data_IF_278739661296
#
_entry.id   IF_278739661296
#
_cell.length_a   1.000
_cell.length_b   1.000
_cell.length_c   1.000
_cell.angle_alpha   90.00
_cell.angle_beta   90.00
_cell.angle_gamma   90.00
#
_symmetry.space_group_name_H-M   'P 1'
#
loop_
_entity.id
_entity.type
_entity.pdbx_description
1 polymer ?
#
# COMPACT_ATOMS: atom_id res chain seq x y z
N UNK A 1 4.78 -15.49 7.81
CA UNK A 1 5.45 -15.49 7.15
C UNK A 1 6.78 -14.71 6.86
N UNK A 2 8.05 -14.98 6.90
CA UNK A 2 9.04 -14.09 7.59
C UNK A 2 9.19 -12.97 6.61
N UNK A 3 8.19 -12.82 5.43
CA UNK A 3 8.28 -11.44 4.72
C UNK A 3 6.85 -10.50 5.47
N UNK A 4 6.30 -10.99 6.56
CA UNK A 4 5.16 -10.32 6.99
C UNK A 4 5.12 -9.43 7.96
N UNK A 5 5.34 -8.11 7.97
CA UNK A 5 5.72 -6.85 8.84
C UNK A 5 4.76 -6.91 10.05
N UNK A 6 3.66 -7.59 10.12
CA UNK A 6 2.59 -7.49 11.11
C UNK A 6 1.24 -6.24 10.48
N UNK A 7 0.64 -5.53 11.40
CA UNK A 7 -0.28 -4.66 11.56
C UNK A 7 0.08 -3.13 11.15
N UNK A 8 0.11 -2.28 10.35
CA UNK A 8 0.47 -0.73 10.42
C UNK A 8 -0.62 -0.22 11.24
N UNK A 9 -0.51 1.17 11.39
CA UNK A 9 -1.04 1.84 12.15
C UNK A 9 -0.93 2.49 13.41
N UNK A 10 -2.09 2.96 14.39
CA UNK A 10 -1.80 3.95 15.88
C UNK A 10 -1.63 2.20 17.19
N UNK A 11 -2.31 1.41 16.60
CA UNK A 11 -1.49 0.10 17.24
C UNK A 11 -0.86 -1.54 16.56
N UNK A 12 -0.63 -0.65 15.58
CA UNK A 12 0.53 -1.49 14.84
C UNK A 12 1.92 -1.83 15.61
N UNK A 13 2.26 -2.74 15.13
CA UNK A 13 3.95 -2.97 15.14
C UNK A 13 4.96 -1.92 14.53
N UNK A 14 5.69 -1.42 15.61
CA UNK A 14 6.42 -0.41 15.63
C UNK A 14 7.52 -0.28 14.35
N UNK A 15 8.17 -1.41 13.98
CA UNK A 15 9.10 -2.15 12.75
C UNK A 15 8.05 -1.31 12.03
N UNK A 16 6.78 -1.66 11.31
CA UNK A 16 6.43 -1.52 10.44
C UNK A 16 5.74 -0.65 10.15
N UNK A 17 5.66 0.84 11.43
CA UNK A 17 5.32 2.06 10.71
C UNK A 17 6.97 2.50 10.21
N UNK A 18 7.94 1.99 10.67
CA UNK A 18 9.09 2.37 10.32
C UNK A 18 9.75 2.35 8.90
N UNK A 19 9.12 0.84 8.54
CA UNK A 19 9.95 0.74 7.47
C UNK A 19 9.00 1.37 6.21
N UNK A 20 7.50 1.34 6.41
CA UNK A 20 7.01 2.83 5.96
C UNK A 20 7.08 4.06 5.63
N UNK A 21 7.68 4.11 6.89
CA UNK A 21 8.58 5.82 6.45
C UNK A 21 9.88 5.78 4.98
N UNK A 22 10.17 4.85 5.46
CA UNK A 22 11.41 4.81 4.75
C UNK A 22 11.34 3.89 3.46
N UNK A 23 10.01 3.53 2.81
CA UNK A 23 9.53 3.49 1.67
C UNK A 23 9.54 3.97 1.00
N UNK A 24 9.84 3.44 -0.67
CA UNK A 24 9.75 4.55 -1.47
C UNK A 24 8.87 4.55 -2.57
N UNK A 25 8.19 3.21 -2.36
CA UNK A 25 7.18 2.84 -3.33
C UNK A 25 5.78 1.93 -2.25
N UNK A 26 4.59 2.61 -2.33
CA UNK A 26 3.63 1.78 -1.52
C UNK A 26 2.64 1.29 -2.15
N UNK A 27 2.08 -0.26 -2.53
CA UNK A 27 1.58 -0.74 -3.65
C UNK A 27 0.16 -0.96 -2.38
N UNK A 28 -1.07 -0.28 -2.52
CA UNK A 28 -2.03 -0.70 -1.73
C UNK A 28 -3.82 -1.19 -2.20
N UNK A 29 -3.49 -2.32 -2.33
CA UNK A 29 -4.19 -3.71 -2.93
C UNK A 29 -5.69 -3.97 -1.92
N UNK A 30 -6.39 -2.78 -2.11
CA UNK A 30 -8.42 -3.28 -1.88
C UNK A 30 -8.27 -2.52 -0.37
N UNK A 31 -7.19 -1.89 -0.48
CA UNK A 31 -7.22 -1.19 1.47
C UNK A 31 -7.72 0.29 0.86
N UNK A 32 -8.62 0.73 2.16
CA UNK A 32 -8.71 2.10 2.26
C UNK A 32 -7.91 2.97 3.01
N UNK A 33 -7.64 4.15 2.56
CA UNK A 33 -7.21 4.98 3.90
C UNK A 33 -7.67 5.47 5.05
N UNK A 34 -7.56 4.86 5.93
CA UNK A 34 -8.38 5.28 6.93
C UNK A 34 -7.37 6.23 7.78
N UNK A 35 -8.02 7.26 8.37
CA UNK A 35 -7.69 8.19 9.71
C UNK A 35 -7.08 7.48 10.82
N UNK A 36 -7.38 6.35 11.59
CA UNK A 36 -6.24 5.46 12.36
C UNK A 36 -5.75 4.79 11.62
N UNK A 37 -5.56 4.36 10.77
CA UNK A 37 -4.16 3.67 9.97
C UNK A 37 -2.86 4.90 9.85
N UNK A 38 -3.34 5.75 9.36
CA UNK A 38 -2.40 6.74 8.32
C UNK A 38 -2.02 7.88 9.45
N UNK A 39 -2.69 8.17 10.23
CA UNK A 39 -2.68 9.08 11.09
C UNK A 39 -2.91 10.92 10.53
N UNK A 40 -1.81 11.05 10.35
CA UNK A 40 -1.34 12.55 9.67
C UNK A 40 -0.93 12.12 8.28
N UNK A 41 -1.50 12.45 7.14
CA UNK A 41 -1.51 11.96 6.36
C UNK A 41 -0.59 12.77 5.39
N UNK A 42 -0.17 13.64 5.39
CA UNK A 42 1.47 14.13 4.83
C UNK A 42 2.36 13.63 5.27
N UNK A 43 2.34 13.01 6.76
CA UNK A 43 3.56 11.96 7.70
C UNK A 43 3.57 10.90 7.04
N UNK A 44 2.59 9.90 6.33
CA UNK A 44 2.58 8.90 6.08
C UNK A 44 3.24 8.69 4.85
N UNK A 45 4.27 7.91 4.72
CA UNK A 45 5.19 7.48 3.85
C UNK A 45 5.52 8.75 2.77
N UNK A 46 6.06 9.51 2.92
CA UNK A 46 6.19 11.14 2.96
C UNK A 46 7.26 10.72 1.54
N UNK A 47 8.31 9.80 0.96
CA UNK A 47 8.86 9.85 -0.11
C UNK A 47 7.89 9.05 -0.84
N UNK A 48 7.37 8.08 -0.68
CA UNK A 48 6.72 7.49 -1.51
C UNK A 48 6.05 7.56 -2.42
N UNK A 49 6.25 6.71 -3.57
CA UNK A 49 5.33 6.89 -4.93
C UNK A 49 4.05 5.84 -4.85
N UNK A 50 2.86 6.00 -4.90
CA UNK A 50 1.90 5.37 -4.57
C UNK A 50 1.19 4.51 -5.50
N UNK A 51 0.87 3.42 -6.05
CA UNK A 51 0.01 2.65 -6.43
C UNK A 51 -1.00 1.92 -5.56
N UNK A 52 -2.60 2.64 -6.20
CA UNK A 52 -3.59 2.22 -5.38
C UNK A 52 -4.83 1.80 -6.50
N UNK A 53 -5.02 -0.13 -6.08
CA UNK A 53 -5.71 -0.48 -6.44
C UNK A 53 -6.96 -0.83 -5.46
N UNK A 54 -8.46 -0.16 -5.97
CA UNK A 54 -9.62 -0.63 -5.56
C UNK A 54 -11.06 -0.67 -6.43
N UNK A 55 -11.87 -1.43 -5.82
CA UNK A 55 -12.95 -1.84 -6.35
C UNK A 55 -14.04 -0.51 -6.77
N UNK A 56 -13.24 0.50 -5.57
CA UNK A 56 -14.69 1.57 -4.95
C UNK A 56 -14.01 2.85 -5.80
N UNK A 57 -14.16 3.51 -6.99
CA UNK A 57 -13.86 4.66 -7.25
C UNK A 57 -13.84 5.69 -6.53
N UNK A 58 -14.55 5.56 -5.37
CA UNK A 58 -14.51 6.92 -4.55
C UNK A 58 -13.66 6.84 -3.68
N UNK A 59 -13.15 5.78 -3.40
CA UNK A 59 -11.57 5.40 -2.07
C UNK A 59 -10.38 6.02 -3.47
N UNK A 60 -10.49 5.91 -4.42
CA UNK A 60 -9.07 6.41 -5.34
C UNK A 60 -8.67 7.71 -5.22
N UNK A 61 -7.77 8.64 -4.33
CA UNK A 61 -7.55 9.54 -4.32
C UNK A 61 -8.18 10.74 -3.12
N UNK A 62 -9.25 10.00 -2.31
CA UNK A 62 -9.98 10.43 -1.57
C UNK A 62 -8.84 10.96 -0.27
N UNK A 63 -8.36 10.27 0.22
CA UNK A 63 -7.41 10.56 1.24
C UNK A 63 -5.99 11.11 0.97
N UNK A 64 -5.63 10.27 0.55
CA UNK A 64 -3.96 10.46 -0.40
C UNK A 64 -4.05 10.45 -2.12
N UNK A 65 -3.34 11.30 -2.68
CA UNK A 65 -3.24 11.16 -3.78
C UNK A 65 -2.66 10.14 -4.53
N UNK A 66 -2.89 8.87 -5.32
CA UNK A 66 -2.11 8.05 -5.64
C UNK A 66 -0.96 8.42 -7.39
N UNK A 67 0.53 8.02 -7.23
CA UNK A 67 0.48 7.98 -8.77
C UNK A 67 -0.17 7.66 -9.68
N UNK A 68 -0.24 5.95 -9.42
CA UNK A 68 -1.19 5.07 -10.29
C UNK A 68 -2.62 4.67 -9.50
N UNK A 69 -3.43 5.03 -10.29
CA UNK A 69 -4.99 4.58 -9.78
C UNK A 69 -5.36 3.63 -10.70
N UNK A 70 -5.77 2.38 -10.18
CA UNK A 70 -6.26 1.23 -10.79
C UNK A 70 -7.65 0.96 -10.20
N UNK A 71 -8.73 1.18 -11.02
CA UNK A 71 -10.69 1.12 -10.38
C UNK A 71 -10.20 -0.83 -10.99
N UNK A 72 -10.40 -1.43 -10.06
CA UNK A 72 -10.46 -2.96 -10.43
C UNK A 72 -10.95 -3.94 -9.76
N UNK A 73 -11.01 -5.44 -9.55
CA UNK A 73 -10.87 -6.24 -8.65
C UNK A 73 -9.52 -6.51 -8.63
N UNK A 74 -9.08 -6.44 -7.55
CA UNK A 74 -7.92 -6.75 -7.00
C UNK A 74 -7.03 -8.39 -7.41
N UNK A 75 -8.22 -9.11 -7.31
CA UNK A 75 -7.65 -10.65 -8.06
C UNK A 75 -7.72 -10.55 -9.59
N UNK A 76 -8.33 -9.72 -10.31
CA UNK A 76 -7.83 -9.41 -11.50
C UNK A 76 -6.53 -8.88 -11.90
N UNK A 77 -6.29 -8.03 -10.90
CA UNK A 77 -5.38 -6.96 -11.44
C UNK A 77 -3.65 -7.76 -10.95
N UNK A 78 -3.77 -8.90 -9.65
CA UNK A 78 -2.72 -9.91 -9.22
C UNK A 78 -2.90 -10.79 -10.33
N UNK A 79 -3.93 -11.26 -10.81
CA UNK A 79 -3.89 -12.53 -11.98
C UNK A 79 -2.78 -11.94 -12.90
N UNK A 80 -3.26 -10.57 -13.28
CA UNK A 80 -2.12 -9.92 -14.67
C UNK A 80 -1.28 -9.94 -13.98
N UNK A 81 -0.72 -9.02 -13.31
CA UNK A 81 0.49 -8.51 -12.43
C UNK A 81 1.96 -9.53 -12.24
N UNK A 82 1.17 -10.98 -11.61
CA UNK A 82 1.92 -12.03 -10.86
C UNK A 82 2.80 -12.49 -12.18
N UNK A 83 2.51 -12.92 -12.92
CA UNK A 83 3.10 -13.19 -14.20
C UNK A 83 4.09 -12.04 -14.86
N UNK A 84 4.18 -11.46 -14.76
CA UNK A 84 5.16 -10.10 -14.98
C UNK A 84 6.14 -9.68 -14.31
N UNK A 85 6.14 -10.55 -13.14
CA UNK A 85 7.39 -9.80 -11.90
C UNK A 85 8.29 -11.68 -11.58
N UNK A 86 9.08 -11.21 -12.10
CA UNK A 86 10.33 -12.05 -11.39
C UNK A 86 10.44 -12.57 -10.35
N UNK A 87 10.75 -13.54 -10.00
CA UNK A 87 10.61 -13.90 -8.45
C UNK A 87 12.21 -13.59 -7.86
N UNK A 88 11.80 -12.73 -7.07
CA UNK A 88 13.62 -12.19 -6.25
C UNK A 88 13.67 -13.23 -4.92
N UNK A 89 14.22 -13.87 -4.81
CA UNK A 89 14.55 -14.35 -3.25
C UNK A 89 15.50 -13.23 -2.86
N UNK A 90 15.13 -13.30 -1.74
CA UNK A 90 15.55 -12.56 -0.59
C UNK A 90 16.42 -13.47 0.17
N UNK A 91 18.40 -12.84 0.06
CA UNK A 91 19.26 -13.28 0.59
C UNK A 91 18.99 -13.21 2.47
#
# INVERSE_FOLDING_TARGET
HPLSLGMLGMHGVRSTNYILQEADLLIVLGARFDDRAIGKTEQFCPNAKIIHVDIDRAELGKIKQPHVAIQADVDDVLAQLIPLVEAQPRA
#
